data_IF_987049860814
#
_entry.id   IF_987049860814
#
_cell.length_a   1.000
_cell.length_b   1.000
_cell.length_c   1.000
_cell.angle_alpha   90.00
_cell.angle_beta   90.00
_cell.angle_gamma   90.00
#
_symmetry.space_group_name_H-M   'P 1'
#
loop_
_entity.id
_entity.type
_entity.pdbx_description
1 polymer ?
#
# COMPACT_ATOMS: atom_id res chain seq x y z
N UNK A 1 15.29 -5.08 0.95
CA UNK A 1 14.45 -4.87 2.43
C UNK A 1 13.05 -4.27 1.70
N UNK A 2 12.91 -3.14 0.85
CA UNK A 2 11.45 -2.16 0.83
C UNK A 2 10.66 -2.85 1.46
N UNK A 3 9.66 -2.46 1.53
CA UNK A 3 8.11 -3.17 1.90
C UNK A 3 7.93 -4.29 1.73
N UNK A 4 8.93 -5.25 1.12
CA UNK A 4 9.12 -6.93 1.22
C UNK A 4 7.52 -7.11 0.44
N UNK A 5 6.96 -6.48 -0.80
CA UNK A 5 5.83 -6.93 -0.96
C UNK A 5 6.35 -7.91 -1.77
N UNK A 6 5.41 -9.17 -1.30
CA UNK A 6 5.33 -10.58 -1.79
C UNK A 6 5.23 -10.27 -3.46
N UNK A 7 5.72 -11.13 -4.58
CA UNK A 7 6.03 -11.18 -5.48
C UNK A 7 5.27 -12.26 -5.92
N UNK A 8 3.76 -12.76 -5.79
CA UNK A 8 3.64 -13.74 -6.05
C UNK A 8 2.97 -13.42 -7.06
N UNK A 9 3.35 -14.57 -8.77
CA UNK A 9 2.76 -14.68 -9.92
C UNK A 9 1.62 -14.63 -9.84
N UNK A 10 0.71 -14.69 -10.87
CA UNK A 10 -0.61 -14.53 -10.75
C UNK A 10 -0.61 -15.59 -11.37
N UNK A 11 -1.74 -16.85 -11.37
CA UNK A 11 -2.26 -18.07 -12.44
C UNK A 11 -3.31 -17.53 -13.49
N UNK A 12 -2.62 -18.06 -14.69
CA UNK A 12 -3.16 -18.10 -16.16
C UNK A 12 -4.89 -18.39 -15.70
N UNK A 13 -5.55 -17.91 -15.98
CA UNK A 13 -7.07 -18.00 -15.81
C UNK A 13 -7.17 -19.37 -16.93
N UNK A 14 -7.90 -20.50 -16.21
CA UNK A 14 -8.75 -21.07 -16.76
C UNK A 14 -9.76 -20.83 -17.98
N UNK A 15 -9.08 -21.73 -19.35
CA UNK A 15 -10.16 -21.67 -20.43
C UNK A 15 -11.53 -21.84 -20.06
N UNK A 16 -12.61 -21.42 -21.02
CA UNK A 16 -13.93 -21.50 -20.71
C UNK A 16 -14.12 -23.25 -20.89
N UNK A 17 -15.16 -23.87 -19.94
CA UNK A 17 -16.17 -24.75 -20.32
C UNK A 17 -15.78 -25.12 -21.85
N UNK A 18 -15.52 -26.61 -21.88
CA UNK A 18 -15.97 -26.54 -23.58
C UNK A 18 -17.38 -27.12 -24.03
N UNK A 19 -18.30 -26.35 -24.72
CA UNK A 19 -19.71 -27.17 -24.91
C UNK A 19 -19.29 -28.26 -25.73
N UNK A 20 -18.53 -28.15 -26.58
CA UNK A 20 -18.05 -29.68 -27.39
C UNK A 20 -18.01 -30.89 -26.08
N UNK A 21 -17.21 -30.47 -24.93
CA UNK A 21 -17.32 -31.70 -23.69
C UNK A 21 -18.77 -32.07 -23.81
N UNK A 22 -19.37 -31.24 -23.29
CA UNK A 22 -20.73 -31.45 -23.08
C UNK A 22 -21.70 -32.31 -23.93
N UNK A 23 -21.63 -31.87 -25.64
CA UNK A 23 -22.29 -32.55 -26.58
C UNK A 23 -21.78 -33.94 -26.38
N UNK A 24 -20.60 -34.09 -26.37
CA UNK A 24 -19.78 -35.46 -26.77
C UNK A 24 -20.45 -36.54 -25.82
N UNK A 25 -20.46 -35.80 -24.14
CA UNK A 25 -21.32 -36.79 -23.33
C UNK A 25 -22.78 -36.77 -22.98
N UNK A 26 -23.20 -35.79 -23.93
CA UNK A 26 -24.79 -36.29 -24.54
C UNK A 26 -24.87 -37.55 -25.37
N UNK A 27 -24.02 -37.33 -26.57
CA UNK A 27 -23.82 -37.85 -27.75
C UNK A 27 -23.63 -39.64 -26.90
N UNK A 28 -22.61 -39.70 -26.22
CA UNK A 28 -22.21 -41.26 -25.62
C UNK A 28 -23.25 -41.63 -24.63
N UNK A 29 -23.99 -40.65 -24.00
CA UNK A 29 -25.48 -41.08 -22.89
C UNK A 29 -26.13 -41.47 -23.76
N UNK A 30 -26.28 -41.30 -24.35
CA UNK A 30 -27.96 -41.35 -25.51
C UNK A 30 -27.52 -42.79 -26.63
N UNK A 31 -26.27 -43.02 -26.83
CA UNK A 31 -25.77 -43.88 -27.52
C UNK A 31 -25.60 -45.39 -26.45
N UNK A 32 -25.05 -45.15 -25.16
CA UNK A 32 -24.89 -46.24 -24.27
C UNK A 32 -26.10 -46.29 -23.58
N UNK A 33 -27.60 -45.52 -23.37
CA UNK A 33 -28.74 -45.45 -23.17
C UNK A 33 -29.42 -46.25 -24.43
N UNK A 34 -28.94 -46.01 -25.07
CA UNK A 34 -30.01 -46.75 -26.36
C UNK A 34 -29.32 -48.72 -26.65
N UNK A 35 -28.17 -48.50 -26.57
CA UNK A 35 -27.72 -50.20 -26.23
C UNK A 35 -27.89 -50.70 -24.86
N UNK A 36 -28.04 -50.45 -24.02
CA UNK A 36 -28.97 -51.08 -22.63
C UNK A 36 -30.21 -50.93 -22.90
N UNK A 37 -30.88 -50.27 -23.60
CA UNK A 37 -32.51 -50.73 -24.28
C UNK A 37 -32.73 -51.47 -25.34
N UNK A 38 -31.60 -51.95 -25.97
CA UNK A 38 -31.44 -52.97 -26.82
C UNK A 38 -31.38 -54.37 -25.92
N UNK A 39 -30.34 -54.32 -25.08
CA UNK A 39 -30.06 -55.32 -24.50
C UNK A 39 -30.84 -55.82 -23.31
N UNK A 40 -31.92 -55.25 -22.72
CA UNK A 40 -32.57 -55.32 -21.75
C UNK A 40 -34.53 -55.75 -22.88
N UNK A 41 -34.24 -55.43 -23.93
CA UNK A 41 -35.33 -55.92 -25.12
C UNK A 41 -35.69 -57.17 -24.60
N UNK A 42 -36.93 -57.18 -24.39
CA UNK A 42 -37.14 -59.56 -24.97
C UNK A 42 -37.00 -59.68 -26.28
N UNK A 43 -36.47 -60.82 -26.36
CA UNK A 43 -36.21 -61.25 -27.72
C UNK A 43 -37.41 -61.65 -28.88
N UNK A 44 -38.33 -60.86 -28.98
CA UNK A 44 -39.88 -60.85 -29.46
C UNK A 44 -39.79 -59.42 -30.33
N UNK A 45 -38.60 -58.44 -30.21
CA UNK A 45 -38.78 -57.16 -30.99
C UNK A 45 -38.88 -55.85 -29.95
N UNK A 46 -38.18 -54.94 -30.58
CA UNK A 46 -38.14 -53.44 -29.92
C UNK A 46 -39.52 -52.90 -29.34
N UNK A 47 -39.90 -52.87 -27.79
CA UNK A 47 -40.64 -52.72 -27.21
C UNK A 47 -41.88 -52.03 -28.29
N UNK A 48 -43.07 -51.63 -27.86
CA UNK A 48 -44.12 -51.00 -28.77
C UNK A 48 -43.83 -49.64 -28.30
N UNK A 49 -43.46 -48.13 -28.83
CA UNK A 49 -43.47 -47.00 -28.69
C UNK A 49 -44.78 -46.56 -26.97
N UNK A 50 -46.15 -47.32 -27.28
CA UNK A 50 -46.82 -47.20 -26.61
C UNK A 50 -46.63 -47.72 -25.00
N UNK A 51 -45.74 -48.48 -25.07
CA UNK A 51 -45.72 -49.20 -23.89
C UNK A 51 -44.85 -48.09 -22.83
N UNK A 52 -45.77 -47.70 -21.42
CA UNK A 52 -45.30 -46.42 -20.53
C UNK A 52 -44.01 -46.96 -19.70
N UNK A 53 -43.32 -48.20 -20.33
CA UNK A 53 -41.81 -48.93 -19.89
C UNK A 53 -40.68 -48.39 -20.02
N UNK A 54 -41.39 -47.17 -21.63
CA UNK A 54 -39.65 -45.92 -21.86
C UNK A 54 -39.55 -44.84 -21.14
N UNK A 55 -40.67 -44.68 -20.86
CA UNK A 55 -40.86 -43.04 -19.84
C UNK A 55 -39.88 -43.41 -18.30
N UNK A 56 -39.65 -44.16 -17.77
CA UNK A 56 -38.73 -44.62 -16.76
C UNK A 56 -37.64 -44.61 -17.49
N UNK A 57 -37.37 -45.45 -18.14
CA UNK A 57 -35.77 -45.98 -18.94
C UNK A 57 -35.50 -44.33 -19.30
N UNK A 58 -36.16 -43.33 -20.24
CA UNK A 58 -35.50 -42.30 -20.92
C UNK A 58 -34.97 -41.09 -19.57
N UNK A 59 -35.81 -40.91 -18.84
CA UNK A 59 -35.83 -40.39 -17.37
C UNK A 59 -34.68 -41.06 -16.98
N UNK A 60 -33.98 -42.27 -16.79
CA UNK A 60 -33.01 -42.62 -15.88
C UNK A 60 -31.59 -42.37 -16.63
N UNK A 61 -31.73 -42.36 -17.89
CA UNK A 61 -30.25 -41.89 -19.25
C UNK A 61 -30.30 -41.07 -19.39
N UNK A 62 -31.41 -39.79 -18.84
CA UNK A 62 -31.53 -38.05 -19.18
C UNK A 62 -30.83 -37.71 -17.35
N UNK A 63 -30.99 -38.57 -16.94
CA UNK A 63 -30.46 -37.97 -15.03
C UNK A 63 -29.06 -38.73 -15.29
N UNK A 64 -28.88 -39.60 -15.70
CA UNK A 64 -27.42 -39.95 -16.57
C UNK A 64 -26.85 -39.43 -16.64
N UNK A 65 -27.07 -38.52 -17.97
CA UNK A 65 -26.20 -37.82 -18.58
C UNK A 65 -26.31 -36.19 -17.99
N UNK A 66 -26.88 -35.91 -17.44
CA UNK A 66 -27.47 -34.66 -16.42
C UNK A 66 -26.08 -34.88 -15.11
N UNK A 67 -26.01 -35.93 -14.93
CA UNK A 67 -25.03 -35.84 -13.83
C UNK A 67 -23.90 -35.97 -14.14
N UNK A 68 -23.12 -36.74 -15.07
CA UNK A 68 -22.16 -36.54 -16.36
C UNK A 68 -21.75 -35.28 -15.99
N UNK A 69 -22.63 -34.54 -16.61
CA UNK A 69 -22.56 -32.75 -16.89
C UNK A 69 -22.11 -32.37 -15.83
N UNK A 70 -22.93 -32.49 -14.82
CA UNK A 70 -22.99 -31.54 -13.71
C UNK A 70 -21.53 -32.07 -12.57
N UNK A 71 -20.84 -32.92 -12.74
CA UNK A 71 -19.79 -33.84 -12.75
C UNK A 71 -18.71 -32.77 -13.35
N UNK A 72 -18.43 -33.04 -14.76
CA UNK A 72 -17.81 -32.36 -15.36
C UNK A 72 -17.60 -30.63 -15.00
N UNK A 73 -19.26 -30.16 -14.67
CA UNK A 73 -18.98 -28.57 -15.13
C UNK A 73 -18.58 -27.82 -13.57
N UNK A 74 -18.91 -28.97 -12.14
CA UNK A 74 -18.40 -28.78 -10.90
C UNK A 74 -16.80 -28.70 -11.23
N UNK A 75 -16.20 -29.75 -11.34
CA UNK A 75 -14.86 -30.11 -11.89
C UNK A 75 -14.43 -28.52 -12.72
N UNK A 76 -14.86 -28.22 -13.29
CA UNK A 76 -14.09 -26.97 -14.17
C UNK A 76 -14.52 -25.62 -12.79
N UNK A 77 -15.54 -25.55 -12.60
CA UNK A 77 -15.57 -24.72 -11.73
C UNK A 77 -15.22 -24.30 -10.22
N UNK A 78 -14.86 -25.74 -9.89
CA UNK A 78 -13.36 -25.57 -9.05
C UNK A 78 -12.50 -25.84 -9.16
N UNK A 79 -11.54 -25.56 -10.45
CA UNK A 79 -10.53 -25.09 -11.16
C UNK A 79 -10.47 -23.96 -11.02
N UNK A 80 -11.57 -23.20 -12.02
CA UNK A 80 -11.41 -21.89 -11.91
C UNK A 80 -11.84 -21.15 -10.98
N UNK A 81 -12.56 -21.17 -9.75
CA UNK A 81 -12.45 -20.52 -8.56
C UNK A 81 -11.08 -20.63 -7.70
N UNK A 82 -10.94 -21.89 -7.83
CA UNK A 82 -8.67 -21.87 -7.41
C UNK A 82 -7.93 -20.91 -8.04
N UNK A 83 -8.17 -20.74 -9.05
CA UNK A 83 -7.31 -20.08 -9.98
C UNK A 83 -7.95 -18.02 -9.58
N UNK A 84 -8.97 -18.33 -9.20
CA UNK A 84 -9.83 -16.96 -9.32
C UNK A 84 -9.36 -16.88 -7.94
N UNK A 85 -9.33 -17.41 -6.77
CA UNK A 85 -8.94 -16.99 -5.56
C UNK A 85 -7.37 -16.82 -5.46
N UNK A 86 -6.61 -17.64 -5.74
CA UNK A 86 -5.40 -17.00 -5.99
C UNK A 86 -4.88 -15.97 -6.39
N UNK A 87 -5.08 -15.10 -8.11
CA UNK A 87 -5.34 -14.07 -8.69
C UNK A 87 -5.73 -13.09 -7.28
N UNK A 88 -7.16 -13.12 -6.91
CA UNK A 88 -7.87 -12.41 -6.04
C UNK A 88 -7.13 -11.99 -4.74
N UNK A 89 -5.74 -12.82 -3.72
CA UNK A 89 -5.33 -12.68 -3.23
C UNK A 89 -4.19 -11.94 -3.53
N UNK A 90 -3.42 -12.39 -4.80
CA UNK A 90 -2.41 -11.71 -5.07
C UNK A 90 -2.89 -10.10 -5.37
N UNK A 91 -3.91 -9.26 -5.98
CA UNK A 91 -4.08 -8.36 -5.89
C UNK A 91 -4.87 -7.55 -4.69
N UNK A 92 -5.67 -8.53 -3.47
CA UNK A 92 -6.08 -7.79 -1.88
C UNK A 92 -4.61 -7.64 -1.93
N UNK A 93 -3.73 -8.59 -1.63
CA UNK A 93 -1.83 -8.36 -1.12
C UNK A 93 -1.26 -7.03 -1.53
N UNK A 94 -1.30 -6.84 -2.72
CA UNK A 94 -0.76 -5.83 -3.49
C UNK A 94 -1.62 -4.38 -3.04
N UNK A 95 -2.68 -4.60 -3.04
CA UNK A 95 -3.56 -3.34 -2.44
C UNK A 95 -3.51 -2.90 -1.59
N UNK A 96 -3.55 -3.62 -0.11
CA UNK A 96 -3.16 -3.44 1.22
C UNK A 96 -1.54 -3.13 1.45
N UNK A 97 -0.74 -3.37 0.34
CA UNK A 97 0.60 -2.70 0.66
C UNK A 97 0.67 -1.23 -0.06
N UNK A 98 -0.03 -1.58 -1.30
CA UNK A 98 -0.44 -0.14 -1.91
C UNK A 98 -0.89 1.32 -0.99
N UNK A 99 -2.08 0.89 -0.07
CA UNK A 99 -2.38 1.31 0.63
C UNK A 99 -2.22 1.70 2.17
N UNK A 100 -1.06 0.63 2.31
CA UNK A 100 -0.31 0.88 3.74
C UNK A 100 0.95 2.17 3.18
N UNK A 101 1.26 1.64 2.10
CA UNK A 101 2.73 2.96 1.31
C UNK A 101 1.97 4.12 1.48
N UNK A 102 0.38 4.29 0.81
CA UNK A 102 -0.28 5.52 0.38
C UNK A 102 -0.23 6.63 1.65
N UNK A 103 -0.43 5.90 3.19
CA UNK A 103 -0.15 6.83 4.30
C UNK A 103 0.60 8.04 4.15
N UNK A 104 0.28 9.10 4.16
CA UNK A 104 0.73 10.59 4.59
C UNK A 104 0.44 11.33 5.68
N UNK A 105 1.27 12.34 6.02
CA UNK A 105 0.66 13.51 6.91
C UNK A 105 0.88 14.58 5.84
N UNK A 106 0.13 15.32 5.42
CA UNK A 106 -0.14 16.39 4.92
C UNK A 106 0.91 17.99 6.05
N UNK A 107 2.23 18.44 5.18
CA UNK A 107 2.63 19.58 5.51
C UNK A 107 2.12 20.74 4.98
N UNK A 108 1.75 20.98 6.09
CA UNK A 108 1.20 22.47 6.07
C UNK A 108 1.62 23.33 6.21
N UNK A 109 2.78 23.79 7.05
CA UNK A 109 3.99 25.07 7.08
C UNK A 109 4.84 24.40 7.60
N UNK A 110 6.11 25.24 7.04
CA UNK A 110 7.34 24.35 7.25
C UNK A 110 8.26 25.55 7.57
N UNK A 111 9.52 25.52 8.17
CA UNK A 111 10.60 26.42 8.42
C UNK A 111 11.80 25.18 8.45
N UNK A 112 12.61 26.05 7.17
CA UNK A 112 13.44 25.12 7.19
C UNK A 112 14.93 26.19 7.53
N UNK A 113 15.61 26.46 8.48
CA UNK A 113 17.46 27.65 9.06
C UNK A 113 18.06 26.79 8.78
N UNK A 114 18.97 26.84 7.59
CA UNK A 114 20.70 26.76 7.77
C UNK A 114 21.69 27.66 7.94
N UNK A 115 22.97 27.47 8.54
CA UNK A 115 23.71 28.04 8.60
C UNK A 115 24.41 29.19 7.57
N UNK A 116 24.19 28.04 6.11
CA UNK A 116 24.63 28.45 5.01
C UNK A 116 23.23 29.14 4.44
N UNK A 117 23.18 30.76 3.53
CA UNK A 117 21.62 30.98 3.44
C UNK A 117 21.66 30.83 2.07
N UNK A 118 22.82 30.40 1.00
CA UNK A 118 22.87 29.88 0.08
C UNK A 118 22.58 28.53 -0.30
N UNK A 119 22.59 27.49 0.76
CA UNK A 119 22.68 26.29 0.51
C UNK A 119 21.83 25.53 -0.23
N UNK A 120 20.28 25.73 -0.61
CA UNK A 120 19.22 25.39 -1.45
C UNK A 120 19.39 25.82 -2.72
N UNK A 121 20.35 27.04 -3.07
CA UNK A 121 21.04 27.45 -4.82
C UNK A 121 22.45 26.38 -4.66
N UNK A 122 22.98 26.16 -3.61
CA UNK A 122 24.39 25.33 -4.10
C UNK A 122 24.08 23.78 -4.57
N UNK A 123 22.70 23.53 -4.15
CA UNK A 123 22.13 22.03 -4.00
C UNK A 123 21.65 21.74 -5.28
N UNK A 124 20.96 22.98 -6.03
CA UNK A 124 20.41 23.06 -7.57
C UNK A 124 21.74 23.02 -8.71
N UNK A 125 23.15 24.23 -8.14
CA UNK A 125 23.66 24.61 -9.66
C UNK A 125 25.09 23.44 -9.06
N UNK A 126 25.72 22.96 -9.84
CA UNK A 126 26.72 22.08 -10.04
C UNK A 126 28.01 22.34 -10.14
N UNK A 127 27.93 23.89 -10.10
CA UNK A 127 29.36 24.68 -10.03
C UNK A 127 29.94 24.37 -8.66
N UNK A 128 31.05 23.75 -8.78
CA UNK A 128 32.35 23.73 -8.08
C UNK A 128 32.97 24.56 -7.31
N UNK A 129 31.82 25.64 -6.86
CA UNK A 129 32.37 26.67 -6.06
C UNK A 129 32.93 26.17 -5.04
N UNK A 130 34.49 26.54 -4.38
CA UNK A 130 34.78 26.00 -3.44
C UNK A 130 34.21 25.94 -2.31
N UNK A 131 33.98 24.61 -1.83
CA UNK A 131 34.08 24.95 0.10
C UNK A 131 33.96 26.22 0.44
N UNK A 132 33.37 27.36 0.38
CA UNK A 132 34.32 28.45 0.91
C UNK A 132 34.93 28.32 2.24
N UNK A 133 35.64 28.18 2.49
CA UNK A 133 36.69 28.29 3.59
C UNK A 133 36.21 29.13 4.53
N UNK A 134 35.37 29.48 4.55
CA UNK A 134 34.78 30.34 5.80
C UNK A 134 33.12 30.24 5.85
N UNK A 135 32.94 28.94 6.16
CA UNK A 135 32.11 28.31 6.44
C UNK A 135 30.85 28.79 7.74
N UNK A 136 30.43 29.91 7.29
CA UNK A 136 29.34 30.15 8.58
C UNK A 136 28.53 28.87 9.10
N UNK A 137 29.45 28.49 10.23
CA UNK A 137 28.83 27.30 11.34
C UNK A 137 27.52 27.56 11.66
N UNK A 138 27.14 29.01 12.78
CA UNK A 138 25.94 29.47 13.93
C UNK A 138 25.40 29.64 12.63
N UNK A 139 24.03 29.44 13.12
CA UNK A 139 22.77 30.16 12.93
C UNK A 139 22.43 31.43 13.06
N UNK A 140 21.74 32.45 12.50
CA UNK A 140 22.37 33.89 13.98
C UNK A 140 23.61 34.49 14.08
N UNK A 141 24.50 34.63 12.98
CA UNK A 141 25.63 34.71 13.59
C UNK A 141 26.15 36.17 14.24
N UNK A 142 25.44 37.66 14.28
CA UNK A 142 25.16 38.51 14.83
C UNK A 142 24.71 38.71 16.10
N UNK A 143 24.10 37.70 16.98
CA UNK A 143 23.23 37.48 18.26
C UNK A 143 24.56 36.79 18.81
N UNK A 144 24.70 37.81 20.36
CA UNK A 144 25.41 37.31 21.35
C UNK A 144 24.40 36.63 22.01
N UNK A 145 25.02 35.72 22.90
CA UNK A 145 24.04 34.53 23.71
C UNK A 145 23.73 35.14 25.03
N UNK A 146 22.64 35.76 25.27
CA UNK A 146 21.69 36.47 26.28
C UNK A 146 22.49 35.52 27.43
N UNK A 147 23.29 36.20 28.92
CA UNK A 147 23.39 35.39 30.01
C UNK A 147 21.89 34.54 30.22
N UNK A 148 22.14 33.68 30.76
CA UNK A 148 21.02 32.41 31.06
C UNK A 148 20.03 31.66 30.28
N UNK A 149 20.67 32.34 29.27
CA UNK A 149 19.63 31.56 27.99
C UNK A 149 20.59 31.01 27.32
N UNK A 150 20.43 29.31 27.23
CA UNK A 150 21.41 28.35 26.15
C UNK A 150 21.13 28.84 24.73
N UNK A 151 22.15 27.83 23.73
CA UNK A 151 22.42 28.36 22.69
C UNK A 151 20.35 27.41 21.88
N UNK A 152 20.70 26.38 22.59
CA UNK A 152 19.14 25.62 22.22
C UNK A 152 17.97 26.70 22.54
N UNK A 153 17.54 26.99 23.39
CA UNK A 153 16.84 27.90 23.66
C UNK A 153 16.59 29.16 22.92
N UNK A 154 17.43 29.75 22.52
CA UNK A 154 17.78 30.71 20.96
C UNK A 154 17.45 30.41 20.25
N UNK A 155 17.73 29.32 19.62
CA UNK A 155 17.26 28.55 18.04
C UNK A 155 16.06 28.37 18.25
N UNK A 156 15.28 27.91 19.27
CA UNK A 156 14.67 27.27 19.53
C UNK A 156 13.24 28.19 19.56
N UNK A 157 13.64 29.58 20.30
CA UNK A 157 13.02 31.05 20.40
C UNK A 157 12.61 31.22 19.02
N UNK A 158 13.55 31.23 18.26
CA UNK A 158 13.69 31.86 16.74
C UNK A 158 12.50 30.66 15.90
N UNK A 159 12.69 29.57 15.85
CA UNK A 159 12.04 28.82 15.08
C UNK A 159 10.18 28.64 15.59
N UNK A 160 10.50 28.62 16.96
CA UNK A 160 9.27 28.51 17.33
C UNK A 160 8.29 30.38 16.58
N UNK A 161 9.12 31.07 16.79
CA UNK A 161 8.34 32.77 16.26
C UNK A 161 8.14 32.42 15.36
N UNK A 162 8.83 31.42 14.23
CA UNK A 162 8.75 31.60 12.60
C UNK A 162 7.35 30.95 12.55
N UNK A 163 7.08 29.59 12.86
CA UNK A 163 6.32 28.46 12.79
C UNK A 163 4.96 28.59 12.93
N UNK A 164 5.21 29.30 14.54
CA UNK A 164 3.89 29.67 15.41
C UNK A 164 2.53 30.70 14.64
N UNK A 165 2.67 31.36 14.19
CA UNK A 165 2.06 32.81 13.77
C UNK A 165 1.38 31.69 12.36
N UNK A 166 1.81 30.91 11.50
CA UNK A 166 1.20 29.66 10.25
C UNK A 166 0.46 28.70 11.09
N UNK A 167 0.81 28.13 12.34
CA UNK A 167 0.06 27.07 12.68
C UNK A 167 -1.37 27.96 13.54
N UNK A 168 -0.95 28.66 14.06
CA UNK A 168 -2.20 29.70 14.71
C UNK A 168 -3.35 29.96 14.11
N UNK A 169 -3.03 30.37 12.66
CA UNK A 169 -3.85 31.07 11.82
C UNK A 169 -4.75 29.83 11.34
N UNK A 170 -4.55 28.39 11.08
CA UNK A 170 -4.91 27.33 10.65
C UNK A 170 -5.79 26.68 11.87
N UNK A 171 -4.85 26.44 12.89
CA UNK A 171 -4.82 25.74 14.03
C UNK A 171 -5.08 26.39 15.35
N UNK A 172 -6.22 27.15 15.43
CA UNK A 172 -5.84 28.15 16.84
C UNK A 172 -6.14 27.27 17.93
N UNK A 173 -6.19 26.25 18.31
CA UNK A 173 -6.35 25.91 19.47
C UNK A 173 -6.58 24.26 19.44
N UNK A 174 -6.47 23.24 20.16
CA UNK A 174 -6.65 21.58 20.70
C UNK A 174 -5.58 20.97 20.58
N UNK A 175 -5.89 19.67 20.62
CA UNK A 175 -4.23 19.02 20.91
C UNK A 175 -3.80 18.75 19.98
N UNK A 176 -2.22 19.67 20.38
CA UNK A 176 -1.32 18.98 19.42
C UNK A 176 0.37 17.91 20.27
N UNK A 177 0.41 17.46 19.35
CA UNK A 177 1.76 16.25 19.62
C UNK A 177 2.89 17.30 18.68
N UNK A 178 4.03 17.46 20.11
CA UNK A 178 5.18 17.98 19.02
C UNK A 178 6.47 16.68 19.78
N UNK A 179 7.33 16.85 18.85
CA UNK A 179 7.93 15.06 18.74
C UNK A 179 9.07 16.58 18.54
N UNK A 180 10.30 16.42 19.31
CA UNK A 180 11.41 17.06 19.17
C UNK A 180 12.82 16.23 19.26
N UNK A 181 13.68 16.44 18.52
CA UNK A 181 14.76 15.87 18.02
C UNK A 181 16.10 16.65 18.13
N UNK A 182 17.27 16.72 18.67
CA UNK A 182 18.00 17.59 18.74
C UNK A 182 19.54 16.59 18.74
N UNK A 183 20.41 17.23 18.46
CA UNK A 183 22.00 16.61 18.82
C UNK A 183 22.34 16.91 20.23
N UNK A 184 21.64 17.27 21.08
CA UNK A 184 21.92 17.64 22.63
C UNK A 184 22.43 15.95 23.12
N UNK A 185 22.97 15.98 24.31
CA UNK A 185 22.97 14.93 25.46
C UNK A 185 22.28 14.75 26.36
N UNK A 186 21.38 16.19 26.74
CA UNK A 186 21.19 16.19 27.97
C UNK A 186 19.57 16.82 27.95
N UNK A 187 18.80 15.83 27.43
CA UNK A 187 17.12 15.76 27.38
C UNK A 187 16.81 16.30 28.46
N UNK A 188 17.04 16.18 29.98
CA UNK A 188 15.91 17.20 30.81
C UNK A 188 16.61 18.36 30.75
N UNK A 189 17.27 18.55 30.27
CA UNK A 189 17.91 20.48 30.64
C UNK A 189 16.98 21.07 29.29
N UNK A 190 16.95 20.11 28.14
CA UNK A 190 16.50 20.76 26.81
C UNK A 190 14.68 20.58 27.23
N UNK A 191 14.33 19.43 27.69
CA UNK A 191 13.15 19.37 28.07
C UNK A 191 12.53 20.72 28.74
N UNK A 192 13.24 21.12 30.19
CA UNK A 192 13.24 22.32 30.58
C UNK A 192 13.02 23.57 30.09
N UNK A 193 14.01 24.01 29.30
CA UNK A 193 14.16 24.90 27.98
C UNK A 193 12.92 24.82 27.27
N UNK A 194 12.88 23.89 26.51
CA UNK A 194 11.60 23.69 25.70
C UNK A 194 10.26 24.28 26.82
N UNK A 195 10.32 23.73 27.69
CA UNK A 195 8.94 24.32 28.54
C UNK A 195 9.08 25.72 28.72
N UNK A 196 10.08 26.29 28.98
CA UNK A 196 10.42 27.60 29.26
C UNK A 196 9.87 28.41 28.19
N UNK A 197 10.22 28.26 27.23
CA UNK A 197 10.07 28.86 25.36
C UNK A 197 8.65 28.65 25.15
N UNK A 198 7.96 27.38 25.51
CA UNK A 198 6.73 27.21 24.92
C UNK A 198 5.76 27.81 25.75
N UNK A 199 6.10 27.86 26.96
CA UNK A 199 4.88 28.63 27.57
C UNK A 199 4.93 29.93 27.46
N UNK A 200 5.54 31.02 26.87
CA UNK A 200 5.91 32.09 26.93
C UNK A 200 5.22 32.28 25.29
N UNK A 201 4.97 31.79 24.82
CA UNK A 201 4.97 31.79 23.51
C UNK A 201 2.81 31.59 23.04
N UNK A 202 3.16 30.10 23.55
CA UNK A 202 1.55 29.26 22.85
C UNK A 202 0.64 29.02 24.02
N UNK A 203 0.02 29.92 24.52
CA UNK A 203 -1.26 29.39 25.70
C UNK A 203 -2.47 28.90 25.46
N UNK A 204 -2.51 28.73 23.93
CA UNK A 204 -3.74 27.86 23.35
C UNK A 204 -3.97 26.20 23.04
N UNK A 205 -2.76 25.44 22.97
CA UNK A 205 -3.12 24.46 22.73
C UNK A 205 -2.79 23.36 23.90
N UNK A 206 -3.47 22.35 24.05
CA UNK A 206 -2.59 21.01 25.00
C UNK A 206 -1.88 19.97 24.04
N UNK A 207 -0.67 20.63 24.63
CA UNK A 207 0.74 19.98 24.09
C UNK A 207 0.89 18.71 25.01
N UNK A 208 1.14 17.17 24.07
CA UNK A 208 2.04 16.49 24.42
C UNK A 208 3.50 16.01 23.62
N UNK A 209 4.24 15.81 24.36
CA UNK A 209 5.41 16.52 23.99
C UNK A 209 6.58 15.65 24.24
N UNK A 210 7.45 15.07 23.06
CA UNK A 210 7.66 14.00 23.01
C UNK A 210 9.15 13.93 23.08
N UNK A 211 10.60 14.21 23.24
CA UNK A 211 11.65 14.47 23.17
C UNK A 211 12.23 12.87 22.65
N UNK A 212 12.59 12.86 21.01
CA UNK A 212 13.56 11.62 20.22
C UNK A 212 14.50 11.84 20.90
N UNK A 213 15.21 10.45 20.92
CA UNK A 213 16.56 9.89 20.95
C UNK A 213 17.03 10.59 19.60
N UNK A 214 18.51 11.32 20.18
CA UNK A 214 19.36 11.50 18.25
C UNK A 214 19.41 10.35 17.66
N UNK A 215 19.65 9.31 18.17
CA UNK A 215 19.41 7.61 17.80
C UNK A 215 18.83 7.54 16.66
N UNK A 216 17.21 8.17 16.65
CA UNK A 216 16.37 7.63 15.93
C UNK A 216 16.45 7.56 14.35
N UNK A 217 16.38 6.74 14.02
CA UNK A 217 16.14 6.68 12.12
C UNK A 217 14.65 7.83 12.15
N UNK A 218 14.76 8.02 10.48
CA UNK A 218 13.59 8.41 10.04
C UNK A 218 12.32 7.23 9.69
N UNK A 219 12.92 6.10 10.50
CA UNK A 219 12.02 4.95 9.98
C UNK A 219 10.83 4.72 11.26
N UNK A 220 11.38 5.32 12.36
CA UNK A 220 10.11 5.21 13.80
C UNK A 220 8.87 6.20 13.23
N UNK A 221 9.01 7.35 12.25
CA UNK A 221 8.28 8.09 12.10
C UNK A 221 7.05 7.54 11.69
N UNK A 222 7.31 6.69 10.72
CA UNK A 222 6.03 5.17 10.09
C UNK A 222 5.34 4.94 11.46
N UNK A 223 5.75 5.10 12.61
CA UNK A 223 4.42 4.72 13.59
C UNK A 223 3.79 6.02 14.31
N UNK A 224 4.41 7.18 13.89
CA UNK A 224 3.53 8.27 14.01
C UNK A 224 2.29 8.54 12.97
N UNK A 225 3.01 8.23 11.91
CA UNK A 225 1.92 8.40 10.74
C UNK A 225 0.60 7.85 10.37
N UNK A 226 1.00 6.27 11.13
CA UNK A 226 -0.05 5.38 11.24
C UNK A 226 -1.27 5.90 12.65
N UNK A 227 -0.48 6.16 13.50
CA UNK A 227 -0.69 6.17 14.89
C UNK A 227 -1.76 7.41 15.20
N UNK A 228 -1.34 8.70 14.54
CA UNK A 228 -1.27 10.03 14.64
C UNK A 228 -2.66 10.01 13.84
N UNK A 229 -3.91 10.95 14.84
CA UNK A 229 -4.94 11.02 14.78
C UNK A 229 -5.27 13.44 14.45
N UNK A 230 -3.75 13.79 15.76
CA UNK A 230 -3.75 14.60 16.00
C UNK A 230 -3.07 15.30 14.79
N UNK A 231 -2.82 16.68 15.32
CA UNK A 231 -2.02 17.34 14.60
C UNK A 231 -0.17 17.65 14.72
N UNK A 232 0.34 17.39 14.29
CA UNK A 232 2.57 16.93 14.88
C UNK A 232 2.70 18.28 14.47
N UNK A 233 3.80 18.34 15.60
CA UNK A 233 4.82 19.87 15.14
C UNK A 233 6.35 19.18 15.17
N UNK A 234 6.67 18.75 14.47
CA UNK A 234 8.17 18.23 14.38
C UNK A 234 9.35 19.57 14.48
N UNK A 235 9.93 19.37 15.20
CA UNK A 235 11.17 20.46 15.32
C UNK A 235 12.53 19.70 15.93
N UNK A 236 13.72 19.76 15.04
CA UNK A 236 14.46 18.61 14.56
C UNK A 236 16.04 19.85 14.53
N UNK A 237 16.82 20.10 15.66
CA UNK A 237 17.83 21.16 16.00
C UNK A 237 19.07 20.42 16.04
N UNK A 238 19.93 20.90 15.30
CA UNK A 238 21.41 20.74 15.48
C UNK A 238 21.87 22.05 15.65
N UNK A 239 22.27 22.12 17.45
CA UNK A 239 22.79 23.19 17.67
C UNK A 239 24.27 23.07 18.39
N UNK A 240 25.36 23.87 17.92
CA UNK A 240 26.55 23.69 18.48
C UNK A 240 26.71 23.99 19.71
N UNK A 241 27.50 22.70 20.16
CA UNK A 241 28.56 22.41 21.99
C UNK A 241 29.68 23.27 20.87
N UNK A 242 30.60 23.31 22.35
CA UNK A 242 31.89 24.28 22.10
C UNK A 242 33.02 23.21 21.40
N UNK A 243 32.97 21.89 21.15
CA UNK A 243 33.86 20.57 20.51
C UNK A 243 33.26 20.97 19.35
N UNK A 244 32.22 21.09 18.57
CA UNK A 244 31.65 20.75 17.06
C UNK A 244 31.83 21.33 16.13
N UNK A 245 32.20 20.50 15.29
CA UNK A 245 32.52 21.24 14.04
C UNK A 245 30.97 21.15 12.96
N UNK A 246 30.65 20.46 13.57
CA UNK A 246 28.85 21.18 12.00
C UNK A 246 28.16 22.15 12.38
N UNK A 247 28.16 22.47 11.33
CA UNK A 247 27.40 23.95 11.12
C UNK A 247 25.60 23.56 11.46
N UNK A 248 25.42 24.66 12.38
CA UNK A 248 24.24 24.44 12.87
C UNK A 248 22.45 24.24 12.12
N UNK A 249 21.96 24.14 12.21
CA UNK A 249 19.85 23.93 11.37
C UNK A 249 19.48 23.55 12.41
N UNK A 250 18.38 24.55 11.94
CA UNK A 250 16.88 24.08 12.53
C UNK A 250 15.37 23.86 11.71
N UNK A 251 15.09 22.67 12.13
CA UNK A 251 13.75 22.65 11.17
C UNK A 251 12.40 22.10 11.89
N UNK A 252 11.36 22.77 11.42
CA UNK A 252 9.76 22.98 12.19
C UNK A 252 9.00 22.23 10.88
N UNK A 253 8.63 21.53 11.19
CA UNK A 253 7.26 20.88 10.22
C UNK A 253 6.01 20.77 10.88
N UNK A 254 4.84 21.41 10.62
CA UNK A 254 4.00 20.92 11.06
C UNK A 254 2.73 20.56 9.80
N UNK A 255 2.19 19.11 10.47
CA UNK A 255 1.82 18.09 9.94
C UNK A 255 0.03 18.11 10.04
N UNK A 256 -0.43 17.41 9.49
CA UNK A 256 -1.68 16.90 9.94
C UNK A 256 -2.45 16.11 9.01
N UNK A 257 -3.30 15.18 9.97
CA UNK A 257 -3.49 14.18 8.78
C UNK A 257 -4.50 14.53 7.71
N UNK A 258 -4.88 13.68 6.39
CA UNK A 258 -5.80 14.24 5.68
C UNK A 258 -6.79 14.53 6.07
N UNK A 259 -7.65 13.80 7.18
CA UNK A 259 -9.30 13.73 7.56
C UNK A 259 -9.40 15.01 8.05
N UNK A 260 -8.54 15.86 8.59
CA UNK A 260 -8.63 17.00 9.20
C UNK A 260 -8.88 18.02 8.19
N UNK A 261 -8.47 17.85 6.80
CA UNK A 261 -8.64 18.85 5.32
C UNK A 261 -9.93 18.99 5.14
N UNK A 262 -10.38 20.42 4.85
CA UNK A 262 -11.46 20.10 3.58
C UNK A 262 -10.90 19.45 2.05
N UNK A 263 -11.55 19.18 1.41
CA UNK A 263 -11.37 18.79 0.19
C UNK A 263 -10.86 19.60 -0.72
N UNK A 264 -10.92 20.63 -1.06
CA UNK A 264 -10.75 22.25 -1.52
C UNK A 264 -9.27 22.64 -1.39
N UNK A 265 -9.05 22.21 0.41
CA UNK A 265 -7.48 22.67 0.75
C UNK A 265 -6.37 21.41 0.48
N UNK A 266 -6.81 20.51 0.01
CA UNK A 266 -5.91 19.71 0.19
C UNK A 266 -5.38 19.34 -1.72
N UNK A 267 -5.72 20.35 -2.40
CA UNK A 267 -5.21 20.06 -3.67
C UNK A 267 -4.07 20.85 -4.36
N UNK A 268 -3.29 21.05 -3.60
CA UNK A 268 -1.50 21.50 -3.71
C UNK A 268 -0.68 21.45 -2.23
N UNK A 269 -1.21 20.80 -1.50
CA UNK A 269 -0.21 20.77 -0.59
C UNK A 269 0.81 19.60 -0.34
N UNK A 270 1.93 19.54 -0.12
CA UNK A 270 2.62 19.20 0.15
C UNK A 270 2.67 17.81 1.52
N UNK A 271 3.08 16.61 0.80
CA UNK A 271 2.70 15.13 1.54
C UNK A 271 4.08 14.82 1.77
N UNK A 272 4.38 14.53 3.22
CA UNK A 272 5.11 13.23 3.37
C UNK A 272 4.70 11.80 3.55
N UNK A 273 5.22 10.95 3.01
CA UNK A 273 4.75 9.84 2.88
C UNK A 273 5.59 8.80 3.89
N UNK A 274 4.85 7.72 3.91
CA UNK A 274 5.57 6.94 4.83
C UNK A 274 6.84 6.19 4.04
N UNK A 275 8.00 6.29 5.21
CA UNK A 275 9.12 5.83 4.64
C UNK A 275 9.52 4.51 4.73
N UNK A 276 10.06 3.95 3.08
CA UNK A 276 10.37 2.84 3.22
C UNK A 276 11.29 2.09 3.24
N UNK A 277 11.96 0.78 4.12
CA UNK A 277 13.08 0.57 4.47
C UNK A 277 13.60 0.23 3.44
N UNK A 278 15.05 0.47 2.89
CA UNK A 278 16.03 0.63 1.77
C UNK A 278 17.37 -0.58 1.68
N UNK A 279 17.35 -0.92 0.77
CA UNK A 279 18.98 -1.63 0.98
C UNK A 279 19.66 -1.48 -0.58
N UNK A 280 20.64 -0.70 0.16
CA UNK A 280 21.78 -0.04 -0.75
C UNK A 280 22.02 -1.47 -1.39
N UNK A 281 22.19 -2.45 -1.23
CA UNK A 281 23.01 -3.49 -2.42
C UNK A 281 22.14 -4.17 -3.31
N UNK A 282 20.79 -3.62 -3.09
CA UNK A 282 19.75 -4.45 -4.23
C UNK A 282 19.08 -2.88 -4.99
N UNK A 283 19.76 -1.48 -4.41
CA UNK A 283 19.23 -0.62 -4.82
C UNK A 283 17.71 -0.35 -5.95
N UNK A 284 18.14 -1.17 -7.06
CA UNK A 284 17.44 -1.13 -8.49
C UNK A 284 16.49 -1.87 -7.95
N UNK A 285 16.17 -2.70 -7.35
CA UNK A 285 14.90 -3.52 -6.53
C UNK A 285 13.84 -2.50 -5.81
N UNK A 286 14.49 -1.94 -4.71
CA UNK A 286 14.17 -1.14 -4.04
C UNK A 286 13.38 0.10 -4.80
N UNK A 287 14.24 0.64 -5.59
CA UNK A 287 13.38 2.13 -6.41
C UNK A 287 12.51 1.98 -7.27
N UNK A 288 12.83 0.02 -8.10
CA UNK A 288 11.44 -0.19 -8.57
C UNK A 288 10.31 -0.75 -8.38
N UNK A 289 10.46 -1.10 -6.62
CA UNK A 289 9.21 -1.38 -6.10
C UNK A 289 8.28 -0.28 -5.60
N UNK A 290 9.62 1.02 -5.08
CA UNK A 290 9.43 2.63 -4.84
C UNK A 290 8.37 3.19 -5.97
N UNK A 291 8.77 3.11 -6.82
CA UNK A 291 8.23 3.99 -8.80
C UNK A 291 6.78 2.77 -8.58
N UNK A 292 6.39 1.54 -8.59
CA UNK A 292 5.36 0.75 -8.78
C UNK A 292 4.53 0.60 -7.48
N UNK A 293 4.63 1.46 -5.99
CA UNK A 293 4.04 1.76 -5.21
C UNK A 293 3.07 3.25 -6.15
N UNK A 294 3.86 3.94 -6.84
CA UNK A 294 2.94 5.21 -7.24
C UNK A 294 2.46 5.98 -6.21
N UNK A 295 3.20 6.54 -5.23
CA UNK A 295 3.29 7.63 -4.36
C UNK A 295 2.60 8.73 -5.20
N UNK A 296 3.39 9.22 -6.04
CA UNK A 296 3.57 10.44 -6.81
C UNK A 296 3.14 10.17 -8.50
N UNK A 297 2.24 10.82 -9.34
CA UNK A 297 1.49 10.49 -10.45
C UNK A 297 2.71 10.31 -11.14
N UNK A 298 2.65 9.33 -12.12
CA UNK A 298 3.92 9.02 -12.97
C UNK A 298 4.38 9.84 -14.52
N UNK A 299 3.19 10.51 -14.37
CA UNK A 299 3.96 11.95 -15.58
C UNK A 299 4.46 12.93 -15.22
N UNK A 300 4.75 12.88 -13.66
CA UNK A 300 5.34 14.08 -12.42
C UNK A 300 6.87 13.99 -12.72
N UNK A 301 7.70 15.19 -12.82
CA UNK A 301 9.00 14.33 -12.90
C UNK A 301 9.74 14.90 -11.55
N UNK A 302 10.62 13.99 -10.55
CA UNK A 302 11.41 13.87 -9.78
C UNK A 302 12.35 14.62 -9.61
N UNK A 303 12.67 14.87 -8.41
CA UNK A 303 14.40 15.41 -8.01
C UNK A 303 13.99 14.14 -6.56
N UNK A 304 15.40 13.76 -6.79
CA UNK A 304 16.15 12.47 -5.91
C UNK A 304 17.01 13.18 -5.12
N UNK A 305 17.27 13.22 -3.99
CA UNK A 305 18.21 12.99 -3.02
C UNK A 305 18.60 12.03 -2.79
N UNK A 306 19.78 12.10 -2.41
CA UNK A 306 20.74 11.04 -1.64
C UNK A 306 21.35 11.59 -0.30
N UNK A 307 21.55 10.92 0.73
CA UNK A 307 22.89 11.39 1.54
C UNK A 307 23.12 10.00 2.29
N UNK A 308 24.37 9.29 2.76
CA UNK A 308 25.11 8.72 3.19
C UNK A 308 25.41 7.61 2.62
N UNK A 309 24.92 7.56 1.24
CA UNK A 309 25.10 6.73 0.16
C UNK A 309 26.47 6.14 0.26
N UNK A 310 26.87 4.34 0.32
CA UNK A 310 28.47 3.83 -0.17
C UNK A 310 28.53 4.81 -1.67
N UNK A 311 29.42 4.29 -2.44
CA UNK A 311 30.30 4.75 -3.11
C UNK A 311 29.83 3.86 -4.59
N UNK A 312 29.40 2.85 -4.53
CA UNK A 312 28.78 2.53 -5.66
C UNK A 312 27.70 2.40 -5.30
N UNK A 313 26.55 2.48 -4.53
CA UNK A 313 25.05 2.44 -4.81
C UNK A 313 25.51 4.12 -5.00
N UNK A 314 26.09 5.14 -4.53
CA UNK A 314 25.83 6.11 -5.14
C UNK A 314 26.08 6.88 -6.22
N UNK A 315 26.66 6.23 -6.84
CA UNK A 315 27.41 6.45 -8.78
C UNK A 315 26.24 5.87 -9.46
N UNK A 316 25.44 4.74 -9.03
CA UNK A 316 24.60 3.43 -9.58
C UNK A 316 23.17 4.47 -9.65
N UNK A 317 23.07 5.63 -8.17
CA UNK A 317 21.94 6.16 -8.27
C UNK A 317 21.10 6.26 -10.09
N UNK A 318 21.76 7.42 -10.53
CA UNK A 318 21.10 7.94 -11.83
C UNK A 318 21.37 6.76 -12.81
N UNK A 319 22.03 5.88 -12.72
CA UNK A 319 21.70 4.98 -13.90
C UNK A 319 20.42 4.17 -13.72
N UNK A 320 20.09 3.93 -12.56
CA UNK A 320 19.22 2.58 -11.88
C UNK A 320 17.69 3.66 -12.07
N UNK A 321 17.99 4.91 -12.00
CA UNK A 321 16.59 5.90 -11.94
C UNK A 321 16.51 5.80 -13.58
N UNK A 322 17.28 5.68 -14.55
CA UNK A 322 17.17 6.22 -15.94
C UNK A 322 16.72 4.57 -16.45
N UNK A 323 17.56 3.34 -16.25
CA UNK A 323 17.02 1.62 -16.25
C UNK A 323 15.00 1.50 -15.89
N UNK A 324 15.22 2.74 -15.08
CA UNK A 324 13.47 2.57 -14.25
C UNK A 324 12.56 3.47 -15.13
N UNK A 325 12.94 4.33 -16.13
CA UNK A 325 12.41 5.42 -16.88
C UNK A 325 11.88 6.36 -15.51
N UNK A 326 12.22 6.69 -14.74
CA UNK A 326 11.61 7.49 -13.59
C UNK A 326 12.29 8.91 -14.13
N UNK A 327 10.73 9.91 -15.01
CA UNK A 327 11.19 11.26 -15.22
C UNK A 327 11.81 11.74 -14.48
N UNK A 328 13.06 12.72 -14.83
CA UNK A 328 13.71 13.48 -13.71
C UNK A 328 13.53 15.12 -13.84
N UNK A 329 13.80 15.99 -13.09
CA UNK A 329 14.04 17.51 -13.47
C UNK A 329 15.74 17.59 -14.04
N UNK A 330 15.46 17.95 -15.78
CA UNK A 330 16.01 17.72 -16.40
C UNK A 330 17.07 19.07 -16.38
N UNK A 331 15.86 19.83 -15.82
CA UNK A 331 16.46 21.88 -16.17
C UNK A 331 17.35 21.96 -14.90
N UNK A 332 17.50 21.18 -13.48
CA UNK A 332 18.07 21.20 -12.68
C UNK A 332 19.56 21.27 -12.59
N UNK A 333 20.84 21.68 -13.25
CA UNK A 333 22.36 21.11 -13.39
C UNK A 333 23.03 20.08 -12.70
N UNK A 334 21.98 19.57 -11.67
CA UNK A 334 22.51 18.45 -11.20
C UNK A 334 22.05 17.07 -12.03
N UNK A 335 21.22 16.95 -13.79
CA UNK A 335 20.41 16.07 -13.83
C UNK A 335 19.26 15.31 -13.24
N UNK A 336 18.71 16.52 -11.89
CA UNK A 336 17.63 15.92 -11.25
C UNK A 336 17.95 15.04 -9.99
N UNK A 337 19.20 14.80 -9.73
CA UNK A 337 19.67 13.87 -8.89
C UNK A 337 20.68 15.16 -7.90
N UNK A 338 20.43 15.43 -6.56
CA UNK A 338 21.46 16.27 -5.21
C UNK A 338 21.77 14.93 -4.78
N UNK A 339 23.12 15.24 -4.92
CA UNK A 339 24.02 14.72 -4.07
C UNK A 339 24.20 15.61 -2.67
N UNK A 340 23.66 15.54 -1.57
CA UNK A 340 23.16 16.12 -0.32
C UNK A 340 24.75 16.49 0.42
N UNK A 341 25.36 15.31 0.91
CA UNK A 341 27.29 15.26 0.87
C UNK A 341 27.91 16.07 0.74
N UNK A 342 27.41 16.11 -0.45
CA UNK A 342 28.62 17.11 -1.39
C UNK A 342 28.56 18.37 -1.13
N UNK A 343 27.34 18.99 -0.95
CA UNK A 343 26.99 20.15 -0.55
C UNK A 343 27.02 20.22 0.71
N UNK A 344 26.33 19.65 1.87
CA UNK A 344 26.32 19.96 3.23
C UNK A 344 26.86 18.75 3.68
N UNK A 345 27.30 18.88 5.07
CA UNK A 345 27.66 17.68 6.21
C UNK A 345 26.86 17.13 6.67
N UNK A 346 27.24 16.08 6.92
CA UNK A 346 26.29 14.93 7.25
C UNK A 346 25.86 14.91 9.04
N UNK A 347 24.70 14.91 8.98
CA UNK A 347 24.48 15.20 10.30
C UNK A 347 23.61 13.76 10.77
N UNK A 348 24.39 12.68 10.68
CA UNK A 348 24.18 11.68 11.50
C UNK A 348 22.62 11.05 10.83
N UNK A 349 21.66 10.94 12.15
CA UNK A 349 20.55 10.55 11.99
C UNK A 349 19.68 11.79 12.17
N UNK A 350 20.00 12.81 12.55
CA UNK A 350 19.16 14.03 12.27
C UNK A 350 19.09 14.59 10.51
N UNK A 351 20.39 14.20 9.60
CA UNK A 351 20.22 14.27 8.35
C UNK A 351 19.01 14.12 7.73
N UNK A 352 17.86 13.15 7.98
CA UNK A 352 16.91 13.28 7.22
C UNK A 352 15.93 14.24 7.77
N UNK A 353 15.71 14.82 8.69
CA UNK A 353 15.20 15.84 9.51
C UNK A 353 15.78 17.49 7.93
N UNK A 354 16.62 17.34 8.04
CA UNK A 354 17.37 18.05 7.56
C UNK A 354 17.24 18.22 6.16
N UNK A 355 17.24 17.19 5.26
CA UNK A 355 17.19 16.75 4.26
C UNK A 355 15.26 17.11 3.84
N UNK A 356 14.64 16.49 4.63
CA UNK A 356 12.66 16.55 5.01
C UNK A 356 12.88 18.32 4.65
N UNK A 357 13.10 19.10 5.41
CA UNK A 357 12.97 20.16 5.58
C UNK A 357 14.07 21.27 4.67
N UNK A 358 14.62 20.85 4.00
CA UNK A 358 15.72 21.49 2.59
C UNK A 358 14.72 21.24 1.78
N UNK A 359 14.24 19.51 1.33
CA UNK A 359 13.31 19.40 0.32
C UNK A 359 11.59 20.20 0.48
N UNK A 360 11.61 20.28 1.67
CA UNK A 360 10.44 21.23 1.90
C UNK A 360 10.13 22.38 1.36
N UNK A 361 11.09 23.05 1.64
CA UNK A 361 11.69 24.51 1.19
C UNK A 361 11.72 24.29 -0.46
N UNK A 362 12.46 23.25 -1.04
CA UNK A 362 12.81 23.45 -2.18
C UNK A 362 11.36 23.19 -2.99
N UNK A 363 10.64 22.37 -2.78
CA UNK A 363 9.00 22.12 -3.28
C UNK A 363 8.18 23.31 -3.77
N UNK A 364 8.44 24.84 -3.10
CA UNK A 364 8.05 25.77 -2.80
C UNK A 364 8.41 26.63 -3.77
N UNK A 365 9.49 26.19 -4.47
CA UNK A 365 10.10 27.04 -6.02
C UNK A 365 9.80 25.95 -7.27
N UNK A 366 9.17 24.93 -7.10
CA UNK A 366 8.83 24.32 -8.45
C UNK A 366 8.83 22.61 -8.21
N UNK A 367 9.74 21.38 -7.63
CA UNK A 367 10.19 20.65 -7.80
C UNK A 367 9.45 19.96 -6.30
N UNK A 368 8.09 19.88 -6.95
CA UNK A 368 7.35 19.08 -5.63
C UNK A 368 7.16 17.73 -4.95
N UNK A 369 7.43 16.84 -6.39
CA UNK A 369 7.79 15.49 -6.30
C UNK A 369 9.35 15.45 -5.84
N UNK A 370 9.60 14.67 -4.68
CA UNK A 370 11.02 14.58 -4.36
C UNK A 370 11.26 12.97 -3.88
N UNK A 371 12.17 12.23 -3.67
CA UNK A 371 12.67 11.30 -3.19
C UNK A 371 13.58 11.38 -2.52
N UNK A 372 13.72 10.82 -1.17
CA UNK A 372 14.49 11.02 -0.21
C UNK A 372 15.59 10.22 -0.04
N UNK A 373 16.29 9.46 -0.17
CA UNK A 373 17.67 8.41 -0.06
C UNK A 373 18.33 8.65 1.49
N UNK A 374 18.19 7.69 2.37
CA UNK A 374 18.98 8.22 3.07
C UNK A 374 19.83 7.00 4.40
N UNK A 375 20.98 6.70 4.14
CA UNK A 375 21.58 6.12 4.46
C UNK A 375 22.19 6.44 5.93
N UNK A 376 21.90 5.51 7.33
CA UNK A 376 22.38 5.89 8.15
C UNK A 376 23.74 4.52 8.34
N UNK A 377 23.81 4.63 9.72
CA UNK A 377 24.72 3.80 10.65
C UNK A 377 24.52 2.05 10.44
N UNK A 378 23.44 1.90 10.50
CA UNK A 378 22.58 0.55 10.87
C UNK A 378 21.19 0.25 10.14
N UNK A 379 20.46 1.23 8.90
CA UNK A 379 19.53 1.43 8.10
C UNK A 379 19.91 2.36 7.70
N UNK A 380 18.31 1.94 6.20
CA UNK A 380 18.93 2.92 5.18
C UNK A 380 17.21 3.01 4.41
N UNK A 381 16.55 4.17 4.19
CA UNK A 381 15.28 4.73 3.50
C UNK A 381 15.09 5.66 3.19
N UNK A 382 14.01 5.17 2.10
CA UNK A 382 13.51 6.00 0.91
C UNK A 382 12.19 7.04 1.58
N UNK A 383 12.46 8.40 1.60
CA UNK A 383 11.07 9.24 1.56
C UNK A 383 10.77 9.54 0.60
N UNK A 384 9.37 9.82 0.57
CA UNK A 384 8.81 10.46 -0.47
C UNK A 384 7.74 11.53 -0.37
N UNK A 385 8.33 12.77 -1.23
CA UNK A 385 7.29 13.80 -1.09
C UNK A 385 6.95 14.21 -2.40
N UNK A 386 5.39 14.34 -2.07
CA UNK A 386 4.55 15.23 -3.04
C UNK A 386 3.95 16.27 -2.97
N UNK A 387 3.50 16.79 -3.95
CA UNK A 387 1.92 17.69 -3.99
C UNK A 387 0.52 17.12 -4.42
N UNK A 388 0.28 15.98 -4.99
CA UNK A 388 -0.54 15.44 -5.60
C UNK A 388 -1.15 14.09 -4.34
N UNK A 389 -2.20 13.68 -4.79
CA UNK A 389 -2.62 12.83 -3.79
C UNK A 389 -2.22 11.02 -4.85
N UNK A 390 -2.13 9.96 -4.02
CA UNK A 390 -1.48 9.29 -4.61
C UNK A 390 -2.77 8.74 -5.50
N UNK A 391 -2.75 8.60 -6.75
CA UNK A 391 -3.68 7.52 -7.95
C UNK A 391 -4.23 6.74 -7.18
N UNK A 392 -5.11 6.10 -6.35
CA UNK A 392 -5.38 4.92 -5.92
C UNK A 392 -5.66 4.40 -7.10
N UNK A 393 -5.07 3.30 -7.94
CA UNK A 393 -5.59 3.02 -9.16
C UNK A 393 -6.54 2.57 -8.99
N UNK A 394 -7.19 2.88 -10.41
CA UNK A 394 -8.94 2.78 -10.43
C UNK A 394 -8.62 1.00 -11.32
N UNK A 395 -7.88 0.85 -11.23
CA UNK A 395 -7.63 -0.90 -11.51
C UNK A 395 -8.27 -1.83 -10.03
N UNK A 396 -9.14 -1.05 -9.56
CA UNK A 396 -10.41 -2.12 -9.11
C UNK A 396 -11.35 -2.57 -10.92
N UNK A 397 -10.55 -2.88 -11.37
CA UNK A 397 -10.88 -4.52 -12.49
C UNK A 397 -11.25 -5.21 -11.35
N UNK A 398 -12.64 -5.46 -10.41
CA UNK A 398 -13.04 -7.01 -9.82
C UNK A 398 -13.09 -7.57 -10.93
N UNK A 399 -12.45 -8.75 -11.14
CA UNK A 399 -12.96 -9.87 -12.10
C UNK A 399 -14.37 -10.67 -11.18
N UNK A 400 -15.15 -10.37 -12.44
CA UNK A 400 -16.15 -11.44 -11.19
C UNK A 400 -15.78 -12.33 -10.90
N UNK A 401 -16.12 -13.06 -9.72
CA UNK A 401 -16.05 -14.71 -9.37
C UNK A 401 -16.78 -15.34 -10.63
N UNK A 402 -16.05 -16.97 -11.02
CA UNK A 402 -16.37 -17.72 -11.70
C UNK A 402 -17.99 -18.28 -11.79
N UNK A 403 -18.62 -18.48 -13.27
CA UNK A 403 -20.27 -18.44 -13.07
C UNK A 403 -20.12 -19.87 -12.05
N UNK A 404 -21.03 -20.44 -10.95
CA UNK A 404 -21.32 -20.86 -10.79
C UNK A 404 -22.12 -22.28 -10.98
N UNK A 405 -21.76 -22.55 -12.11
CA UNK A 405 -22.72 -23.39 -13.28
C UNK A 405 -22.77 -24.88 -12.81
N UNK A 406 -21.49 -25.65 -12.05
CA UNK A 406 -21.71 -26.98 -11.77
C UNK A 406 -22.63 -27.06 -10.53
N UNK A 407 -22.67 -25.63 -9.65
CA UNK A 407 -23.13 -25.68 -8.40
C UNK A 407 -24.43 -25.95 -8.58
N UNK A 408 -24.78 -24.98 -9.33
CA UNK A 408 -26.26 -24.61 -10.07
C UNK A 408 -27.05 -26.30 -10.39
N UNK A 409 -26.14 -26.96 -11.56
CA UNK A 409 -26.44 -28.14 -11.84
C UNK A 409 -26.57 -29.34 -10.85
N UNK A 410 -25.58 -29.11 -9.99
CA UNK A 410 -25.67 -29.99 -8.82
C UNK A 410 -26.75 -29.99 -7.91
N UNK A 411 -27.23 -28.65 -7.65
CA UNK A 411 -28.42 -28.40 -7.04
C UNK A 411 -29.73 -28.80 -7.48
N UNK A 412 -29.61 -28.53 -9.12
CA UNK A 412 -31.09 -29.28 -9.57
C UNK A 412 -31.25 -30.38 -9.87
N UNK A 413 -30.16 -31.36 -9.77
CA UNK A 413 -29.92 -32.41 -9.51
C UNK A 413 -30.20 -33.34 -7.92
N UNK A 414 -29.93 -32.61 -7.27
CA UNK A 414 -30.17 -33.25 -5.64
C UNK A 414 -31.66 -32.27 -5.42
N UNK A 415 -32.41 -31.71 -6.05
CA UNK A 415 -33.47 -31.26 -5.87
C UNK A 415 -34.57 -31.91 -6.99
N UNK A 416 -34.06 -32.41 -7.88
CA UNK A 416 -34.61 -33.88 -8.68
C UNK A 416 -34.82 -34.93 -8.10
N UNK A 417 -33.76 -35.18 -7.19
CA UNK A 417 -33.73 -36.56 -6.10
C UNK A 417 -34.68 -36.46 -5.32
N UNK A 418 -34.44 -35.59 -4.47
CA UNK A 418 -35.48 -35.48 -3.45
C UNK A 418 -37.13 -35.09 -3.65
N UNK A 419 -37.17 -34.54 -4.86
CA UNK A 419 -38.85 -34.31 -5.22
C UNK A 419 -38.90 -36.17 -5.89
N UNK A 420 -38.10 -36.55 -6.89
CA UNK A 420 -39.18 -37.81 -6.90
C UNK A 420 -38.82 -39.02 -6.06
N UNK A 421 -38.20 -38.49 -4.80
CA UNK A 421 -38.27 -39.11 -3.49
C UNK A 421 -39.56 -38.97 -2.53
N UNK A 422 -40.32 -37.78 -3.01
CA UNK A 422 -41.07 -37.37 -2.07
C UNK A 422 -42.79 -37.76 -2.99
N UNK A 423 -42.25 -37.26 -4.58
CA UNK A 423 -43.97 -38.28 -5.41
C UNK A 423 -43.43 -40.17 -5.07
N UNK A 424 -42.48 -40.45 -4.92
CA UNK A 424 -42.69 -41.76 -4.45
C UNK A 424 -43.25 -42.64 -3.10
N UNK A 425 -42.85 -41.63 -1.90
CA UNK A 425 -43.39 -41.94 -0.91
C UNK A 425 -44.32 -40.90 -0.05
N UNK A 426 -44.84 -39.46 -1.16
CA UNK A 426 -45.78 -38.81 -0.46
C UNK A 426 -46.58 -37.99 -1.54
N UNK A 427 -47.21 -38.63 -2.63
CA UNK A 427 -47.75 -38.65 -3.74
C UNK A 427 -48.52 -37.07 -3.33
N UNK A 428 -49.56 -37.30 -2.54
CA UNK A 428 -50.80 -36.40 -2.41
C UNK A 428 -50.07 -34.79 -2.17
N UNK A 429 -49.19 -35.24 -1.65
CA UNK A 429 -48.02 -33.66 -0.74
C UNK A 429 -47.40 -33.15 -2.45
N UNK A 430 -46.64 -33.88 -2.80
CA UNK A 430 -45.85 -33.35 -3.86
C UNK A 430 -46.74 -33.06 -5.20
N UNK A 431 -47.82 -33.10 -5.13
CA UNK A 431 -48.68 -32.62 -6.24
C UNK A 431 -49.55 -31.17 -5.90
N UNK A 432 -49.54 -30.86 -4.19
CA UNK A 432 -49.94 -30.06 -4.00
C UNK A 432 -49.22 -28.91 -3.71
N UNK A 433 -49.91 -27.72 -3.57
CA UNK A 433 -48.91 -26.07 -3.27
C UNK A 433 -47.72 -26.45 -2.43
N UNK A 434 -48.17 -26.54 -1.15
CA UNK A 434 -46.97 -26.85 -0.36
C UNK A 434 -46.13 -27.85 -1.19
N UNK A 435 -46.17 -28.76 -1.70
CA UNK A 435 -45.06 -29.67 -2.13
C UNK A 435 -44.39 -28.80 -3.09
N UNK A 436 -44.94 -28.38 -4.46
CA UNK A 436 -44.21 -26.92 -5.12
C UNK A 436 -43.64 -25.92 -4.87
N UNK A 437 -44.22 -25.05 -3.60
CA UNK A 437 -43.46 -24.05 -2.53
C UNK A 437 -42.35 -24.56 -2.00
N UNK A 438 -42.54 -25.55 -1.71
CA UNK A 438 -40.93 -26.56 -0.75
C UNK A 438 -40.52 -26.69 -1.63
N UNK A 439 -40.22 -27.39 -2.99
CA UNK A 439 -39.33 -27.71 -3.72
C UNK A 439 -38.77 -26.20 -4.82
N UNK A 440 -39.40 -24.82 -4.38
CA UNK A 440 -39.26 -23.84 -5.37
C UNK A 440 -37.97 -23.43 -3.80
N UNK A 441 -38.33 -22.83 -2.15
CA UNK A 441 -37.81 -22.44 -1.45
C UNK A 441 -36.23 -24.07 -1.49
N UNK A 442 -36.30 -24.84 -1.23
CA UNK A 442 -34.91 -26.00 -1.31
C UNK A 442 -34.16 -25.82 -2.56
N UNK A 443 -34.63 -25.37 -3.98
CA UNK A 443 -34.01 -24.67 -5.05
C UNK A 443 -33.52 -23.18 -4.44
N UNK A 444 -34.07 -22.07 -4.36
CA UNK A 444 -33.83 -21.23 -3.68
C UNK A 444 -32.49 -21.27 -2.57
N UNK A 445 -32.58 -22.32 -1.47
CA UNK A 445 -31.80 -22.61 -0.81
C UNK A 445 -30.63 -23.35 -0.97
N UNK A 446 -30.77 -24.08 -1.76
CA UNK A 446 -29.57 -25.19 -1.98
C UNK A 446 -28.60 -24.75 -3.01
N UNK A 447 -28.94 -24.08 -3.76
CA UNK A 447 -28.21 -23.27 -5.07
C UNK A 447 -26.81 -22.17 -4.24
N UNK A 448 -27.22 -20.73 -3.82
CA UNK A 448 -26.53 -20.58 -3.18
C UNK A 448 -25.65 -21.09 -1.52
N UNK A 449 -26.31 -21.63 -1.53
CA UNK A 449 -25.66 -22.86 -0.80
C UNK A 449 -24.54 -23.85 -0.93
N UNK A 450 -24.37 -24.01 -1.97
CA UNK A 450 -23.85 -24.87 -2.46
C UNK A 450 -22.41 -24.57 -3.13
N UNK A 451 -22.46 -22.90 -4.05
CA UNK A 451 -21.75 -22.78 -4.47
C UNK A 451 -20.77 -21.54 -3.02
N UNK A 452 -21.79 -21.35 -2.39
CA UNK A 452 -21.10 -20.62 -0.89
C UNK A 452 -20.39 -21.57 -0.41
N UNK A 453 -20.93 -23.23 -0.46
CA UNK A 453 -20.17 -23.94 0.55
C UNK A 453 -18.56 -24.40 -0.40
N UNK A 454 -19.09 -24.55 -1.61
CA UNK A 454 -17.73 -24.90 -2.63
C UNK A 454 -16.60 -24.15 -2.68
N UNK A 455 -17.01 -22.58 -2.79
CA UNK A 455 -16.18 -21.65 -2.96
C UNK A 455 -15.19 -21.66 -1.38
N UNK A 456 -15.80 -21.86 -0.36
CA UNK A 456 -14.93 -22.14 1.18
C UNK A 456 -14.26 -23.07 1.62
N UNK A 457 -14.86 -24.03 1.10
CA UNK A 457 -14.13 -25.23 0.48
C UNK A 457 -12.56 -24.73 -0.38
N UNK A 458 -12.65 -24.61 -1.57
CA UNK A 458 -11.74 -24.50 -2.28
C UNK A 458 -10.55 -23.37 -1.29
N UNK A 459 -11.50 -22.36 -1.17
CA UNK A 459 -10.42 -21.28 -0.57
C UNK A 459 -9.56 -21.67 0.45
N UNK A 460 -10.16 -22.60 1.71
CA UNK A 460 -9.84 -22.97 3.03
C UNK A 460 -8.59 -23.81 2.42
N UNK A 461 -8.56 -24.85 1.74
CA UNK A 461 -7.36 -26.01 0.93
C UNK A 461 -6.60 -25.40 0.58
N UNK A 462 -6.85 -23.76 -0.37
CA UNK A 462 -5.57 -23.45 -1.58
C UNK A 462 -4.73 -22.06 -0.18
N UNK A 463 -5.58 -21.88 0.71
CA UNK A 463 -5.06 -20.48 1.90
C UNK A 463 -3.98 -21.09 2.59
N UNK A 464 -3.67 -22.48 2.91
CA UNK A 464 -2.17 -22.42 3.31
C UNK A 464 -0.96 -22.53 2.05
N UNK A 465 -1.27 -22.69 0.90
CA UNK A 465 -0.83 -23.01 0.02
C UNK A 465 0.08 -21.59 -0.57
N UNK A 466 -0.85 -20.47 -0.35
CA UNK A 466 -0.76 -19.09 -1.01
C UNK A 466 0.32 -18.61 0.23
N UNK A 467 0.06 -18.92 1.77
CA UNK A 467 0.53 -18.62 2.58
C UNK A 467 2.01 -18.87 2.55
N UNK A 468 2.10 -19.80 2.04
CA UNK A 468 3.62 -20.33 2.17
C UNK A 468 4.53 -19.75 0.26
N UNK A 469 3.68 -19.33 -0.53
CA UNK A 469 4.36 -18.81 -2.02
C UNK A 469 4.12 -17.27 -0.92
N UNK A 470 3.75 -16.47 -0.49
CA UNK A 470 3.89 -15.43 0.42
C UNK A 470 4.79 -15.29 1.27
N UNK A 471 5.38 -16.05 1.58
CA UNK A 471 6.66 -16.14 2.90
C UNK A 471 7.92 -16.68 2.08
N UNK A 472 8.08 -17.50 1.09
CA UNK A 472 8.89 -17.45 0.26
C UNK A 472 9.54 -16.24 -0.64
N UNK A 473 8.34 -15.58 -1.25
CA UNK A 473 8.80 -14.63 -2.22
C UNK A 473 9.29 -13.50 -1.11
N UNK A 474 8.87 -13.28 0.06
CA UNK A 474 9.44 -12.08 0.72
C UNK A 474 10.86 -12.42 0.94
N UNK A 475 11.53 -13.44 0.97
CA UNK A 475 13.37 -13.93 1.59
C UNK A 475 14.19 -13.95 0.36
N UNK A 476 13.07 -13.58 -0.95
CA UNK A 476 14.45 -13.57 -2.20
C UNK A 476 14.48 -12.45 -2.43
#
# INVERSE_FOLDING_TARGET
MGWSLPKIPEKEMVSSWSPWVCLFIIILGLFTGLIVAVLKSPAAGLPSLSSGAWLPFTAWTFAGISAVIAVYSTWWEILATRVWNWNEWCRSTRLKWCLGAHQYLIIHSHVFIAADTGLLSRLVHTQEEDRADTAVLTLLPGESLTPGISRFEQLLSHLIAQIIPSIRLRYPSGPLRIIVQTSGRDKESESHAFHRVWSAGSSSWIVEIHFQDADLSIGCWNQFIESTKWPVLVLALHYRLPDDVLPEFATALFMVHPSMLNQSEGKNTLRLFRAMPLNTRTLATELSELRDMALTPASRKHLVWHSGLPDAPRQSVSRVLNELSVPLYDDIGTGGVIDYDRVCVRYDRLAGWAMIGAAAEMAAYGPACQWLLLEGKDDAWAVTLGNAAPAVGSDRFVIPPPFPGGSVLMALLLNAGLYSLMISYFPSTAFSWSGIALLLLSLIVTFPGLAILLRRITARLQRPEFIRAARHSGKE
#
